data_IF_006067413250
#
_entry.id   IF_006067413250
#
_cell.length_a   1.000
_cell.length_b   1.000
_cell.length_c   1.000
_cell.angle_alpha   90.00
_cell.angle_beta   90.00
_cell.angle_gamma   90.00
#
_symmetry.space_group_name_H-M   'P 1'
#
loop_
_entity.id
_entity.type
_entity.pdbx_description
1 polymer ?
#
# COMPACT_ATOMS: atom_id res chain seq x y z
N UNK A 1 -24.47 37.78 -1.45
CA UNK A 1 -24.72 36.71 -0.78
C UNK A 1 -24.42 35.54 -1.93
N UNK A 2 -23.27 35.17 -2.45
CA UNK A 2 -23.25 34.11 -3.71
C UNK A 2 -23.67 32.89 -2.65
N UNK A 3 -24.61 32.28 -3.32
CA UNK A 3 -24.69 30.85 -3.04
C UNK A 3 -23.98 29.67 -3.69
N UNK A 4 -22.60 29.36 -2.75
CA UNK A 4 -22.33 28.11 -3.31
C UNK A 4 -23.11 26.87 -3.13
N UNK A 5 -23.59 26.68 -4.00
CA UNK A 5 -24.21 25.81 -4.56
C UNK A 5 -23.74 24.25 -4.35
N UNK A 6 -22.94 23.69 -3.39
CA UNK A 6 -22.02 22.66 -3.89
C UNK A 6 -23.14 21.59 -4.69
N UNK A 7 -22.98 20.99 -5.72
CA UNK A 7 -23.65 20.63 -6.78
C UNK A 7 -23.72 18.53 -6.41
N UNK A 8 -24.25 18.57 -5.56
CA UNK A 8 -24.07 17.45 -4.49
C UNK A 8 -25.25 16.02 -5.62
N UNK A 9 -25.84 16.94 -6.85
CA UNK A 9 -26.42 15.80 -8.00
C UNK A 9 -25.21 14.65 -8.48
N UNK A 10 -24.24 15.30 -8.37
CA UNK A 10 -22.90 14.63 -9.17
C UNK A 10 -22.49 13.02 -8.86
N UNK A 11 -22.71 13.28 -7.24
CA UNK A 11 -22.43 12.00 -6.89
C UNK A 11 -23.65 11.16 -6.95
N UNK A 12 -24.13 11.03 -7.33
CA UNK A 12 -25.51 9.98 -7.19
C UNK A 12 -25.08 8.90 -8.84
N UNK A 13 -24.28 9.57 -9.65
CA UNK A 13 -24.16 8.80 -10.95
C UNK A 13 -23.02 7.97 -10.68
N UNK A 14 -22.14 8.10 -9.95
CA UNK A 14 -20.90 7.15 -9.21
C UNK A 14 -21.22 5.95 -9.67
N UNK A 15 -22.02 5.35 -9.68
CA UNK A 15 -22.54 3.88 -10.10
C UNK A 15 -22.59 3.32 -11.55
N UNK A 16 -22.58 4.18 -12.33
CA UNK A 16 -22.75 3.73 -13.82
C UNK A 16 -20.90 4.00 -14.23
N UNK A 17 -19.86 4.01 -13.69
CA UNK A 17 -18.72 5.01 -13.72
C UNK A 17 -18.20 3.30 -13.77
N UNK A 18 -17.28 2.75 -15.00
CA UNK A 18 -16.49 1.75 -15.72
C UNK A 18 -15.84 1.76 -14.44
N UNK A 19 -15.34 0.27 -13.60
CA UNK A 19 -14.33 0.55 -12.54
C UNK A 19 -12.70 0.72 -12.46
N UNK A 20 -12.85 0.79 -13.98
CA UNK A 20 -11.17 1.16 -14.22
C UNK A 20 -11.30 2.85 -14.29
N UNK A 21 -12.02 3.94 -14.08
CA UNK A 21 -12.64 5.08 -13.80
C UNK A 21 -12.49 5.17 -12.46
N UNK A 22 -13.37 4.57 -11.70
CA UNK A 22 -13.50 3.96 -9.99
C UNK A 22 -11.99 4.04 -9.80
N UNK A 23 -11.39 3.73 -10.09
CA UNK A 23 -9.98 2.93 -9.47
C UNK A 23 -8.92 4.19 -10.13
N UNK A 24 -8.45 4.72 -10.85
CA UNK A 24 -8.35 5.81 -11.29
C UNK A 24 -8.32 6.65 -10.59
N UNK A 25 -9.80 6.99 -10.43
CA UNK A 25 -10.17 8.81 -9.37
C UNK A 25 -9.57 8.34 -7.81
N UNK A 26 -10.28 7.41 -7.38
CA UNK A 26 -9.39 6.74 -6.06
C UNK A 26 -8.15 7.04 -5.94
N UNK A 27 -7.10 6.06 -6.60
CA UNK A 27 -5.61 6.35 -6.59
C UNK A 27 -5.72 7.70 -6.99
N UNK A 28 -5.43 7.98 -7.90
CA UNK A 28 -5.44 9.68 -7.90
C UNK A 28 -5.75 10.70 -6.86
N UNK A 29 -6.82 10.50 -6.36
CA UNK A 29 -7.14 11.57 -5.15
C UNK A 29 -6.13 10.77 -4.13
N UNK A 30 -6.33 10.00 -3.68
CA UNK A 30 -5.39 9.27 -2.81
C UNK A 30 -3.98 10.18 -2.45
N UNK A 31 -3.31 9.36 -3.95
CA UNK A 31 -2.28 9.87 -4.03
C UNK A 31 -2.11 11.34 -3.89
N UNK A 32 -2.73 12.28 -4.11
CA UNK A 32 -3.15 13.76 -4.08
C UNK A 32 -3.08 13.89 -2.90
N UNK A 33 -3.97 13.36 -2.13
CA UNK A 33 -4.04 13.67 -0.47
C UNK A 33 -2.33 13.77 0.36
N UNK A 34 -1.92 12.70 -0.07
CA UNK A 34 -0.61 12.45 0.55
C UNK A 34 0.58 12.88 0.17
N UNK A 35 0.63 13.13 -1.05
CA UNK A 35 1.49 14.32 -1.72
C UNK A 35 1.16 15.70 -1.06
N UNK A 36 -0.40 16.07 -0.90
CA UNK A 36 -0.47 17.28 0.06
C UNK A 36 -0.03 17.47 1.23
N UNK A 37 -0.33 16.43 1.72
CA UNK A 37 -0.20 16.18 3.33
C UNK A 37 1.82 16.21 3.97
N UNK A 38 2.41 15.38 2.92
CA UNK A 38 3.49 14.98 2.69
C UNK A 38 4.22 16.79 2.76
N UNK A 39 4.00 17.45 2.00
CA UNK A 39 4.38 19.02 1.52
C UNK A 39 4.29 20.24 2.64
N UNK A 40 3.00 19.71 3.39
CA UNK A 40 2.47 20.49 4.55
C UNK A 40 3.11 20.13 5.59
N UNK A 41 3.59 18.94 5.65
CA UNK A 41 4.76 18.41 7.09
C UNK A 41 6.06 19.06 6.60
N UNK A 42 6.55 19.12 5.28
CA UNK A 42 8.04 19.84 4.95
C UNK A 42 7.59 21.39 4.96
N UNK A 43 6.60 21.77 5.12
CA UNK A 43 6.53 23.34 4.77
C UNK A 43 5.80 23.99 6.50
N UNK A 44 5.95 23.09 7.24
CA UNK A 44 4.88 23.77 8.23
C UNK A 44 5.51 23.15 9.77
N UNK A 45 6.53 24.14 10.21
CA UNK A 45 6.97 23.75 11.46
C UNK A 45 8.62 22.76 11.59
N UNK A 46 9.06 22.55 10.05
CA UNK A 46 9.93 21.18 9.87
C UNK A 46 11.46 21.34 10.95
N UNK A 47 11.54 22.17 11.63
CA UNK A 47 12.39 22.15 12.27
C UNK A 47 11.67 22.82 13.69
N UNK A 48 11.18 22.19 14.49
CA UNK A 48 10.39 22.50 15.68
C UNK A 48 10.89 20.88 16.36
N UNK A 49 11.90 21.53 17.77
CA UNK A 49 12.20 20.44 18.12
C UNK A 49 11.32 19.71 19.50
N UNK A 50 11.32 18.52 19.24
CA UNK A 50 10.14 17.69 20.24
C UNK A 50 10.04 18.18 21.67
N UNK A 51 8.69 17.91 21.82
CA UNK A 51 8.64 18.34 23.36
C UNK A 51 9.01 17.17 24.07
N UNK A 52 9.41 15.68 24.35
CA UNK A 52 10.19 15.24 25.31
C UNK A 52 11.69 14.94 24.83
N UNK A 53 11.89 15.68 23.83
CA UNK A 53 13.67 15.75 23.18
C UNK A 53 14.16 16.53 22.70
N UNK A 54 14.64 17.79 23.01
CA UNK A 54 15.02 18.60 21.91
C UNK A 54 16.06 18.18 20.64
N UNK A 55 16.88 17.03 20.47
CA UNK A 55 17.36 16.52 19.83
C UNK A 55 16.76 15.90 18.71
N UNK A 56 15.45 15.54 18.91
CA UNK A 56 14.53 15.64 18.05
C UNK A 56 13.90 16.51 17.27
N UNK A 57 13.16 16.40 16.37
CA UNK A 57 12.34 17.25 15.34
C UNK A 57 10.99 16.46 15.01
N UNK A 58 10.27 17.40 15.96
CA UNK A 58 8.61 17.16 15.61
C UNK A 58 7.85 18.22 14.68
N UNK A 59 7.88 17.98 13.26
CA UNK A 59 7.20 19.10 12.61
C UNK A 59 5.75 19.23 13.48
N UNK A 60 5.54 20.07 13.58
CA UNK A 60 3.22 20.44 13.63
C UNK A 60 2.38 19.67 13.38
N UNK A 61 2.71 18.97 11.82
CA UNK A 61 1.56 17.83 11.13
C UNK A 61 2.81 16.67 11.36
N UNK A 62 3.35 16.07 12.29
CA UNK A 62 3.94 14.92 12.41
C UNK A 62 2.76 14.13 12.89
N UNK A 63 2.07 14.47 14.00
CA UNK A 63 0.94 13.67 14.11
C UNK A 63 -0.34 13.21 13.03
N UNK A 64 -0.52 14.32 12.37
CA UNK A 64 -1.20 14.33 11.09
C UNK A 64 -0.64 13.15 9.93
N UNK A 65 0.77 13.15 9.91
CA UNK A 65 1.71 11.93 8.90
C UNK A 65 1.26 10.81 9.35
N UNK A 66 1.48 10.43 10.90
CA UNK A 66 1.04 9.16 11.44
C UNK A 66 -0.22 8.47 11.59
N UNK A 67 -1.42 9.15 11.46
CA UNK A 67 -2.49 8.84 11.87
C UNK A 67 -2.86 8.68 9.83
N UNK A 68 -2.55 9.57 9.18
CA UNK A 68 -2.62 9.02 7.77
C UNK A 68 -1.88 7.79 7.04
N UNK A 69 -0.33 7.21 7.92
CA UNK A 69 0.19 6.26 7.86
C UNK A 69 -0.83 5.01 8.38
N UNK A 70 -1.14 5.36 9.72
CA UNK A 70 -2.06 3.80 10.32
C UNK A 70 -2.89 3.92 9.54
N UNK A 71 -3.81 4.67 9.46
CA UNK A 71 -5.22 4.48 8.58
C UNK A 71 -4.82 4.03 6.79
N UNK A 72 -4.33 4.49 6.35
CA UNK A 72 -3.73 3.62 5.14
C UNK A 72 -3.34 2.53 5.43
N UNK A 73 -2.25 1.93 6.31
CA UNK A 73 -2.16 1.05 6.50
C UNK A 73 -3.02 -0.28 7.26
N UNK A 74 -4.06 0.17 8.09
CA UNK A 74 -5.26 -0.67 8.61
C UNK A 74 -6.26 -0.84 7.36
N UNK A 75 -6.45 0.51 6.49
CA UNK A 75 -7.48 0.60 5.46
C UNK A 75 -6.84 -0.26 4.33
N UNK A 76 -5.95 -0.67 4.02
CA UNK A 76 -5.40 -1.56 2.77
C UNK A 76 -5.68 -2.57 3.60
N UNK A 77 -4.51 -3.31 4.91
CA UNK A 77 -5.35 -4.60 5.36
C UNK A 77 -6.53 -5.21 5.13
N UNK A 78 -7.82 -3.96 5.67
CA UNK A 78 -8.75 -4.55 5.71
C UNK A 78 -9.85 -4.54 4.85
N UNK A 79 -9.37 -3.73 3.61
CA UNK A 79 -10.15 -3.88 1.99
C UNK A 79 -9.53 -4.80 1.45
N UNK A 80 -8.16 -5.99 1.73
CA UNK A 80 -7.53 -6.82 1.30
C UNK A 80 -8.49 -8.11 2.04
N UNK A 81 -8.42 -8.08 3.34
CA UNK A 81 -9.19 -9.00 3.70
C UNK A 81 -10.91 -8.92 3.42
N UNK A 82 -11.44 -7.98 3.34
CA UNK A 82 -12.66 -7.94 2.51
C UNK A 82 -12.57 -8.76 1.28
N UNK A 83 -12.18 -7.65 0.88
CA UNK A 83 -11.91 -8.12 -0.86
C UNK A 83 -11.79 -10.05 -0.93
N UNK A 84 -10.78 -10.18 -0.01
CA UNK A 84 -10.72 -12.17 -0.10
C UNK A 84 -12.00 -12.54 0.40
N UNK A 85 -12.13 -11.94 1.04
CA UNK A 85 -13.56 -12.88 2.08
C UNK A 85 -14.68 -12.80 1.08
N UNK A 86 -14.67 -11.77 0.50
CA UNK A 86 -16.08 -11.82 -0.83
C UNK A 86 -15.66 -12.19 -1.51
N UNK A 87 -14.81 -12.54 -2.32
CA UNK A 87 -13.97 -13.23 -3.47
C UNK A 87 -14.40 -14.85 -2.79
N UNK A 88 -14.01 -15.21 -1.82
CA UNK A 88 -14.46 -16.87 -1.04
C UNK A 88 -15.83 -16.72 -0.75
N UNK A 89 -16.87 -15.91 -0.50
CA UNK A 89 -18.09 -16.28 -0.18
C UNK A 89 -18.56 -16.16 -1.28
N UNK A 90 -18.61 -15.04 -2.38
CA UNK A 90 -19.45 -14.79 -3.36
C UNK A 90 -19.39 -15.40 -5.02
N UNK A 91 -17.90 -15.99 -5.05
CA UNK A 91 -17.69 -16.06 -6.40
C UNK A 91 -18.02 -17.94 -6.39
N UNK A 92 -19.05 -17.96 -7.54
CA UNK A 92 -19.20 -18.98 -7.93
C UNK A 92 -17.91 -19.26 -9.11
N UNK A 93 -16.85 -19.26 -9.08
CA UNK A 93 -15.46 -19.14 -10.02
C UNK A 93 -16.11 -20.88 -10.46
N UNK A 94 -16.31 -21.31 -11.82
CA UNK A 94 -16.48 -22.34 -12.23
C UNK A 94 -14.88 -22.83 -12.04
N UNK A 95 -14.45 -24.38 -11.46
CA UNK A 95 -14.21 -24.70 -11.00
C UNK A 95 -12.44 -24.96 -11.86
N UNK A 96 -13.02 -25.22 -13.08
CA UNK A 96 -12.04 -24.91 -14.39
C UNK A 96 -12.69 -24.26 -15.43
N UNK A 97 -11.83 -23.27 -15.93
CA UNK A 97 -11.77 -22.29 -16.89
C UNK A 97 -10.74 -22.78 -18.20
N UNK A 98 -11.29 -22.89 -18.95
CA UNK A 98 -9.98 -23.54 -20.34
C UNK A 98 -9.20 -24.70 -20.00
N UNK A 99 -9.88 -25.78 -19.43
CA UNK A 99 -8.86 -26.40 -18.62
C UNK A 99 -8.06 -26.25 -17.30
N UNK A 100 -7.93 -24.85 -16.91
CA UNK A 100 -7.37 -25.02 -15.79
C UNK A 100 -7.74 -24.65 -14.88
N UNK A 101 -7.45 -25.36 -13.52
CA UNK A 101 -7.84 -25.21 -12.08
C UNK A 101 -7.97 -23.64 -11.34
N UNK A 102 -8.44 -22.65 -12.10
CA UNK A 102 -8.43 -21.70 -11.11
C UNK A 102 -8.39 -20.73 -9.52
N UNK A 103 -9.06 -21.91 -9.41
CA UNK A 103 -8.85 -21.91 -7.94
C UNK A 103 -7.83 -22.84 -6.97
N UNK A 104 -7.17 -23.16 -7.71
CA UNK A 104 -5.84 -23.73 -7.51
C UNK A 104 -4.84 -23.05 -7.21
N UNK A 105 -4.84 -22.01 -8.49
CA UNK A 105 -3.26 -21.10 -8.90
C UNK A 105 -4.20 -19.84 -8.25
N UNK A 106 -5.45 -19.49 -7.76
CA UNK A 106 -5.77 -18.07 -7.06
C UNK A 106 -5.15 -18.98 -5.52
N UNK A 107 -5.66 -19.62 -4.91
CA UNK A 107 -4.81 -20.27 -3.76
C UNK A 107 -3.33 -20.38 -3.32
N UNK A 108 -3.02 -20.78 -4.31
CA UNK A 108 -1.41 -21.09 -4.77
C UNK A 108 -0.63 -19.60 -4.58
N UNK A 109 -1.29 -18.62 -5.29
CA UNK A 109 -1.10 -17.21 -5.40
C UNK A 109 -0.93 -16.77 -3.71
N UNK A 110 -2.11 -17.06 -3.53
CA UNK A 110 -2.65 -16.51 -2.11
C UNK A 110 -1.54 -16.64 -0.78
N UNK A 111 -1.41 -18.58 -0.71
CA UNK A 111 -0.59 -18.77 0.10
C UNK A 111 0.94 -18.21 -0.07
N UNK A 112 1.85 -18.25 -1.33
CA UNK A 112 2.75 -17.84 -1.87
C UNK A 112 2.79 -16.68 -1.09
N UNK A 113 1.90 -15.86 -1.07
CA UNK A 113 2.12 -14.24 -0.57
C UNK A 113 2.67 -14.38 0.30
N UNK A 114 1.59 -15.27 1.32
CA UNK A 114 1.35 -14.93 3.09
C UNK A 114 3.09 -15.44 3.35
N UNK A 115 3.45 -16.50 2.28
CA UNK A 115 4.83 -17.51 3.04
C UNK A 115 6.09 -16.48 2.48
N UNK A 116 5.58 -15.55 1.51
CA UNK A 116 7.00 -14.99 1.24
C UNK A 116 6.62 -13.91 2.04
N UNK A 117 5.59 -13.03 2.46
CA UNK A 117 5.38 -11.80 3.59
C UNK A 117 6.55 -12.94 4.76
N UNK A 118 5.97 -13.44 5.51
CA UNK A 118 6.48 -14.41 6.26
C UNK A 118 7.85 -14.79 6.50
N UNK A 119 8.52 -15.26 5.66
CA UNK A 119 9.69 -15.53 5.21
C UNK A 119 10.97 -13.79 5.42
N UNK A 120 10.01 -12.82 4.54
CA UNK A 120 10.80 -11.76 4.68
C UNK A 120 10.56 -11.13 5.90
N UNK A 121 9.69 -10.89 7.20
CA UNK A 121 9.77 -10.73 8.38
C UNK A 121 10.55 -11.23 9.26
N UNK A 122 10.62 -12.35 8.73
CA UNK A 122 11.49 -13.23 9.34
C UNK A 122 13.17 -13.42 9.03
N UNK A 123 13.45 -12.51 8.07
CA UNK A 123 14.75 -11.84 8.05
C UNK A 123 15.14 -10.76 8.76
N UNK A 124 16.71 -10.77 9.42
CA UNK A 124 17.30 -10.33 10.41
C UNK A 124 17.35 -8.82 9.68
N UNK A 125 16.54 -7.79 10.48
CA UNK A 125 17.23 -6.27 10.56
C UNK A 125 18.42 -5.65 11.38
N UNK A 126 19.28 -4.94 11.00
CA UNK A 126 19.55 -4.13 11.17
C UNK A 126 19.58 -3.33 11.99
N UNK A 127 19.84 -3.17 13.57
CA UNK A 127 19.52 -2.06 14.15
C UNK A 127 20.33 -0.68 13.53
N UNK A 128 19.34 0.63 14.06
CA UNK A 128 19.53 1.94 13.10
C UNK A 128 19.68 2.41 14.21
N UNK A 129 21.10 3.92 14.04
CA UNK A 129 21.17 4.97 14.96
C UNK A 129 20.10 6.10 14.65
N UNK A 130 19.61 6.19 15.75
CA UNK A 130 18.42 7.75 15.17
C UNK A 130 19.10 8.54 16.36
N UNK A 131 19.59 9.74 15.74
CA UNK A 131 20.32 10.91 16.68
C UNK A 131 21.42 10.19 17.45
N UNK A 132 21.94 9.63 17.39
CA UNK A 132 23.24 8.86 18.29
C UNK A 132 22.38 7.80 18.96
N UNK A 133 21.33 7.47 19.05
CA UNK A 133 20.94 6.03 19.97
C UNK A 133 20.45 5.54 19.25
N UNK A 134 20.48 3.86 19.78
CA UNK A 134 20.47 2.79 18.85
C UNK A 134 18.69 2.90 19.25
N UNK A 135 18.31 2.37 18.05
CA UNK A 135 16.56 1.73 17.49
C UNK A 135 16.74 0.28 18.15
N UNK A 136 15.64 -0.11 19.57
CA UNK A 136 16.34 -1.12 19.81
C UNK A 136 14.63 -2.25 19.16
N UNK A 137 14.22 -1.24 18.90
CA UNK A 137 12.28 -1.81 18.60
C UNK A 137 12.30 -2.57 17.22
N UNK A 138 12.83 -4.07 17.57
CA UNK A 138 12.85 -5.38 16.30
C UNK A 138 11.85 -5.55 15.72
N UNK A 139 10.42 -5.23 16.27
CA UNK A 139 9.57 -5.46 15.57
C UNK A 139 8.65 -4.74 14.24
N UNK A 140 8.84 -3.52 14.65
CA UNK A 140 9.14 -2.18 13.42
C UNK A 140 10.18 -2.29 12.67
N UNK A 141 11.49 -2.52 12.91
CA UNK A 141 12.44 -2.69 12.17
C UNK A 141 12.19 -3.90 10.93
N UNK A 142 11.76 -4.82 11.49
CA UNK A 142 11.51 -6.37 10.91
C UNK A 142 10.15 -6.39 9.87
N UNK A 143 9.16 -5.29 10.02
CA UNK A 143 8.14 -4.74 9.38
C UNK A 143 8.40 -4.17 8.46
N UNK A 144 9.41 -2.58 8.71
CA UNK A 144 9.87 -1.77 7.50
C UNK A 144 10.81 -2.48 6.57
N UNK A 145 11.44 -3.33 6.82
CA UNK A 145 12.77 -4.05 6.42
C UNK A 145 11.79 -4.90 5.31
N UNK A 146 10.93 -5.91 5.92
CA UNK A 146 10.09 -6.70 5.56
C UNK A 146 9.55 -5.82 3.86
N UNK A 147 9.04 -4.90 4.17
CA UNK A 147 8.39 -4.22 2.96
C UNK A 147 9.51 -3.05 1.87
N UNK A 148 10.67 -2.96 2.58
CA UNK A 148 11.36 -2.40 2.00
C UNK A 148 11.98 -4.16 0.68
N UNK A 149 12.46 -5.42 1.14
CA UNK A 149 12.95 -6.05 0.55
C UNK A 149 11.75 -6.66 -0.24
N UNK A 150 10.95 -6.97 0.47
CA UNK A 150 9.54 -7.07 -1.06
C UNK A 150 9.13 -5.80 -1.85
N UNK A 151 9.64 -5.16 -2.02
CA UNK A 151 9.67 -4.18 -3.08
C UNK A 151 10.76 -3.98 -3.79
N UNK A 152 11.66 -4.26 -3.43
CA UNK A 152 12.87 -4.62 -4.46
C UNK A 152 13.11 -6.23 -5.34
N UNK A 153 12.48 -6.60 -4.76
CA UNK A 153 12.02 -8.15 -4.88
C UNK A 153 10.77 -8.18 -5.81
N UNK A 154 9.99 -7.57 -5.58
CA UNK A 154 8.68 -7.20 -6.86
C UNK A 154 9.13 -6.55 -8.17
N UNK A 155 10.27 -6.21 -7.66
CA UNK A 155 10.04 -4.75 -9.23
C UNK A 155 11.76 -5.70 -9.74
N UNK A 156 12.66 -7.13 -9.13
CA UNK A 156 13.59 -7.98 -10.01
C UNK A 156 12.34 -8.37 -10.52
N UNK A 157 11.70 -9.09 -10.41
CA UNK A 157 10.65 -10.56 -10.92
C UNK A 157 10.18 -9.40 -11.68
N UNK A 158 9.36 -7.99 -11.61
CA UNK A 158 8.56 -8.07 -12.35
C UNK A 158 9.57 -7.52 -13.72
N UNK A 159 10.67 -6.91 -13.89
CA UNK A 159 11.62 -6.43 -14.80
C UNK A 159 12.17 -7.99 -16.09
N UNK A 160 12.28 -9.48 -14.62
CA UNK A 160 12.17 -10.63 -15.48
C UNK A 160 11.46 -10.78 -16.36
N UNK A 161 9.72 -10.32 -15.88
CA UNK A 161 9.00 -11.07 -16.61
C UNK A 161 8.77 -9.89 -17.76
N UNK A 162 8.73 -9.30 -17.59
CA UNK A 162 8.72 -7.91 -18.47
C UNK A 162 9.48 -8.53 -19.91
N UNK A 163 11.30 -9.07 -19.89
CA UNK A 163 11.91 -9.33 -20.70
C UNK A 163 12.15 -10.59 -20.92
N UNK A 164 11.11 -11.99 -20.43
CA UNK A 164 10.52 -13.10 -20.71
C UNK A 164 9.93 -12.89 -21.70
N UNK A 165 8.35 -11.58 -21.27
CA UNK A 165 7.61 -12.03 -21.92
C UNK A 165 7.73 -11.40 -23.87
N UNK A 166 8.82 -10.06 -23.80
CA UNK A 166 9.44 -9.84 -24.69
C UNK A 166 10.15 -10.83 -25.53
N UNK A 167 10.83 -11.77 -25.27
CA UNK A 167 12.04 -12.76 -25.99
C UNK A 167 10.54 -13.68 -26.00
N UNK A 168 9.65 -14.00 -25.58
CA UNK A 168 8.74 -15.25 -25.82
C UNK A 168 7.82 -14.61 -27.03
N UNK A 169 7.55 -13.32 -26.63
CA UNK A 169 6.56 -12.70 -28.02
C UNK A 169 7.35 -12.72 -29.53
N UNK A 170 8.78 -12.57 -29.43
CA UNK A 170 9.19 -12.89 -30.53
C UNK A 170 9.53 -14.26 -31.18
N UNK A 171 9.04 -15.27 -30.48
CA UNK A 171 9.43 -16.41 -31.06
C UNK A 171 7.81 -17.06 -31.52
N UNK A 172 6.90 -16.47 -31.52
CA UNK A 172 5.72 -16.29 -32.35
C UNK A 172 5.60 -15.52 -33.18
#
# INVERSE_FOLDING_TARGET
>A
MSKLSLNIGKLSDVRKWSSERISHVVLYSLTAIIAVVFLLFYFVGYDMPAMWDERYNSPLLTDLVMWLMFLLLVGTGAVACLAKWHSVHTNHTPAVVNGIHGKRITLGVTIGTVVLLLVLFALPSSSIYVNGELFEEKLWLRAANMFVVASVLLIIIGIGAILFGIIRNRRK
#
